data_IF_710793410917
#
_entry.id   IF_710793410917
#
_cell.length_a   1.000
_cell.length_b   1.000
_cell.length_c   1.000
_cell.angle_alpha   90.00
_cell.angle_beta   90.00
_cell.angle_gamma   90.00
#
_symmetry.space_group_name_H-M   'P 1'
#
loop_
_entity.id
_entity.type
_entity.pdbx_description
1 polymer ?
#
# COMPACT_ATOMS: atom_id res chain seq x y z
N UNK A 1 15.76 -12.89 -7.12
CA UNK A 1 15.87 -12.26 -7.98
C UNK A 1 14.41 -11.72 -7.92
N UNK A 2 14.15 -10.78 -8.69
CA UNK A 2 12.60 -9.83 -8.47
C UNK A 2 11.22 -11.20 -9.44
N UNK A 3 10.23 -10.81 -8.71
CA UNK A 3 9.61 -11.71 -9.29
C UNK A 3 9.18 -11.08 -10.95
N UNK A 4 8.43 -11.71 -11.68
CA UNK A 4 8.18 -11.29 -12.64
C UNK A 4 7.29 -10.22 -13.13
N UNK A 5 6.98 -9.32 -13.71
CA UNK A 5 5.55 -8.69 -13.63
C UNK A 5 4.37 -9.41 -14.00
N UNK A 6 3.21 -8.84 -14.00
CA UNK A 6 2.07 -9.84 -14.42
C UNK A 6 1.46 -8.64 -15.21
N UNK A 7 1.11 -8.80 -16.31
CA UNK A 7 0.26 -8.23 -17.71
C UNK A 7 -1.34 -8.08 -17.12
N UNK A 8 -1.89 -7.10 -16.61
CA UNK A 8 -3.11 -6.80 -17.22
C UNK A 8 -3.59 -6.21 -18.13
N UNK A 9 -4.77 -6.86 -19.32
CA UNK A 9 -4.87 -5.68 -20.19
C UNK A 9 -3.43 -5.60 -21.52
N UNK A 10 -3.03 -4.49 -21.44
CA UNK A 10 -2.11 -4.35 -22.26
C UNK A 10 -0.75 -3.75 -21.00
N UNK A 11 -0.97 -3.82 -19.57
CA UNK A 11 -0.07 -2.86 -18.95
C UNK A 11 0.61 -4.24 -17.71
N UNK A 12 1.80 -3.83 -17.98
CA UNK A 12 2.82 -4.58 -17.05
C UNK A 12 2.50 -3.57 -15.65
N UNK A 13 2.44 -4.83 -14.39
CA UNK A 13 2.70 -4.08 -12.97
C UNK A 13 3.42 -5.08 -12.46
N UNK A 14 4.46 -5.04 -11.60
CA UNK A 14 5.71 -5.29 -10.59
C UNK A 14 5.19 -5.05 -9.16
N UNK A 15 5.35 -6.19 -8.56
CA UNK A 15 5.35 -6.40 -7.30
C UNK A 15 6.30 -6.10 -6.44
N UNK A 16 5.99 -5.24 -5.64
CA UNK A 16 6.74 -4.68 -4.41
C UNK A 16 6.43 -5.16 -2.58
N UNK A 17 7.48 -5.15 -1.72
CA UNK A 17 7.35 -5.09 -0.63
C UNK A 17 7.33 -3.33 0.03
N UNK A 18 6.13 -3.11 0.47
CA UNK A 18 6.09 -1.71 0.46
C UNK A 18 6.18 -1.80 2.28
N UNK A 19 7.00 -0.87 2.83
CA UNK A 19 7.33 -0.96 4.12
C UNK A 19 6.53 0.64 4.62
N UNK A 20 5.47 0.80 5.22
CA UNK A 20 5.18 2.27 5.80
C UNK A 20 4.11 2.26 7.00
N UNK A 21 4.19 3.17 7.26
CA UNK A 21 3.53 3.52 8.55
C UNK A 21 2.08 4.39 8.40
N UNK A 22 1.12 3.37 8.83
CA UNK A 22 -0.40 3.68 9.31
C UNK A 22 -0.51 3.94 10.16
N UNK A 23 -1.72 5.18 9.52
CA UNK A 23 -2.36 6.29 10.45
C UNK A 23 -3.34 5.72 11.34
N UNK A 24 -3.23 5.76 12.70
CA UNK A 24 -4.31 5.41 13.33
C UNK A 24 -5.14 6.95 14.24
N UNK A 25 -6.54 6.19 14.25
CA UNK A 25 -7.00 6.83 15.31
C UNK A 25 -8.16 5.93 16.12
N UNK A 26 -8.21 6.66 17.09
CA UNK A 26 -8.92 6.01 18.43
C UNK A 26 -10.29 7.07 18.20
N UNK A 27 -11.39 6.55 18.76
CA UNK A 27 -12.62 7.34 18.77
C UNK A 27 -13.07 7.18 20.28
N UNK A 28 -12.55 6.80 21.52
CA UNK A 28 -12.64 6.40 22.10
C UNK A 28 -12.57 8.08 22.96
N UNK A 29 -12.67 8.29 24.19
CA UNK A 29 -12.19 9.17 25.11
C UNK A 29 -11.32 8.61 25.59
N UNK A 30 -10.36 9.52 26.38
CA UNK A 30 -9.10 8.70 26.62
C UNK A 30 -8.47 10.23 27.61
N UNK A 31 -7.19 9.37 28.70
CA UNK A 31 -6.68 10.25 29.39
C UNK A 31 -5.34 10.84 28.50
N UNK A 32 -4.60 11.62 28.53
CA UNK A 32 -3.20 12.04 28.57
C UNK A 32 -2.41 11.09 27.97
N UNK A 33 -2.23 10.22 29.00
CA UNK A 33 -1.20 9.22 29.17
C UNK A 33 -1.40 8.00 28.14
N UNK A 34 -2.71 7.60 27.67
CA UNK A 34 -3.12 6.82 26.55
C UNK A 34 -3.31 7.43 25.26
N UNK A 35 -3.13 9.02 25.36
CA UNK A 35 -3.17 9.49 24.14
C UNK A 35 -1.35 9.58 23.84
N UNK A 36 -1.04 9.63 24.53
CA UNK A 36 0.88 9.79 25.25
C UNK A 36 1.85 8.45 24.22
N UNK A 37 0.71 7.67 24.10
CA UNK A 37 0.91 6.31 24.04
C UNK A 37 0.60 5.84 22.97
N UNK A 38 -0.17 6.21 21.97
CA UNK A 38 -0.51 6.07 20.74
C UNK A 38 0.59 5.86 19.52
N UNK A 39 0.71 5.31 19.02
CA UNK A 39 2.04 4.92 17.85
C UNK A 39 1.26 4.58 16.72
N UNK A 40 1.67 4.61 15.58
CA UNK A 40 2.00 4.45 14.50
C UNK A 40 2.05 2.63 14.17
N UNK A 41 1.43 2.17 13.72
CA UNK A 41 1.83 0.77 13.29
C UNK A 41 3.10 0.79 12.52
N UNK A 42 4.02 0.19 12.14
CA UNK A 42 4.41 -0.21 10.21
C UNK A 42 4.45 -1.50 9.94
N UNK A 43 3.32 -1.05 8.69
CA UNK A 43 3.23 -2.06 8.04
C UNK A 43 4.18 -2.30 7.03
N UNK A 44 4.13 -3.97 6.57
CA UNK A 44 4.37 -4.64 5.21
C UNK A 44 3.84 -4.81 4.31
N UNK A 45 3.55 -4.30 3.16
CA UNK A 45 2.34 -4.87 2.18
C UNK A 45 3.03 -5.35 0.84
N UNK A 46 2.76 -6.57 0.27
CA UNK A 46 3.00 -7.10 -0.99
C UNK A 46 2.34 -6.71 -1.45
N UNK A 47 2.67 -5.83 -2.69
CA UNK A 47 1.08 -5.43 -3.75
C UNK A 47 1.93 -5.22 -5.04
N UNK A 48 1.38 -5.20 -5.94
CA UNK A 48 1.58 -4.64 -7.05
C UNK A 48 1.30 -3.02 -7.14
N UNK A 49 2.21 -2.11 -7.46
CA UNK A 49 2.29 -0.88 -7.87
C UNK A 49 1.57 -0.38 -8.86
N UNK A 50 0.35 0.14 -8.94
CA UNK A 50 -0.44 0.40 -10.18
C UNK A 50 -0.06 2.02 -10.78
N UNK A 51 0.30 2.91 -9.95
CA UNK A 51 0.90 4.10 -10.58
C UNK A 51 1.41 4.50 -9.35
N UNK A 52 2.68 5.42 -10.08
CA UNK A 52 3.01 6.53 -8.70
C UNK A 52 3.27 7.88 -9.17
N UNK A 53 2.82 9.09 -8.47
CA UNK A 53 3.04 10.28 -8.61
C UNK A 53 3.58 11.28 -8.13
N UNK A 54 3.78 12.63 -8.24
CA UNK A 54 4.79 13.24 -6.69
C UNK A 54 4.12 12.86 -5.56
N UNK A 55 2.98 12.63 -5.01
CA UNK A 55 2.89 12.55 -3.91
C UNK A 55 2.42 11.40 -3.29
N UNK A 56 2.14 10.60 -4.10
CA UNK A 56 1.16 9.36 -3.59
C UNK A 56 1.83 7.90 -4.67
N UNK A 57 1.12 7.28 -3.85
CA UNK A 57 1.81 5.82 -4.73
C UNK A 57 0.76 4.55 -4.65
N UNK A 58 0.32 4.27 -5.66
CA UNK A 58 -1.44 3.29 -5.79
C UNK A 58 -0.81 1.99 -6.03
N UNK A 59 -1.65 1.10 -5.34
CA UNK A 59 -1.18 -0.64 -5.15
C UNK A 59 -2.65 -1.24 -4.99
N UNK A 60 -2.70 -2.53 -5.97
CA UNK A 60 -3.21 -3.25 -5.53
C UNK A 60 -2.87 -5.00 -5.11
N UNK A 61 -3.68 -5.63 -4.49
CA UNK A 61 -3.48 -7.23 -4.57
C UNK A 61 -4.24 -8.10 -4.85
N UNK A 62 -5.53 -7.43 -5.53
CA UNK A 62 -5.96 -8.75 -6.37
C UNK A 62 -6.12 -8.05 -7.55
N UNK A 63 -6.76 -8.93 -8.56
CA UNK A 63 -7.66 -8.25 -10.20
C UNK A 63 -8.40 -9.41 -10.45
N UNK A 64 -8.69 -9.05 -11.47
CA UNK A 64 -9.48 -9.76 -12.46
C UNK A 64 -9.37 -9.30 -13.72
N UNK A 65 -8.69 -10.72 -14.26
CA UNK A 65 -8.91 -9.93 -15.78
C UNK A 65 -9.52 -10.71 -16.92
N UNK A 66 -10.58 -11.91 -16.77
CA UNK A 66 -11.86 -12.23 -17.14
C UNK A 66 -12.78 -11.34 -17.23
N UNK A 67 -12.80 -10.83 -18.97
CA UNK A 67 -13.74 -9.76 -18.58
C UNK A 67 -13.54 -8.66 -18.36
N UNK A 68 -14.26 -7.63 -17.78
CA UNK A 68 -13.80 -6.47 -17.46
C UNK A 68 -12.73 -6.25 -15.86
N UNK A 69 -11.39 -5.46 -16.05
CA UNK A 69 -10.33 -5.44 -15.76
C UNK A 69 -10.78 -4.49 -14.33
N UNK A 70 -10.66 -5.42 -13.40
CA UNK A 70 -10.83 -5.12 -12.07
C UNK A 70 -9.54 -5.14 -11.25
N UNK A 71 -9.84 -4.18 -9.66
CA UNK A 71 -8.55 -4.18 -9.21
C UNK A 71 -8.81 -4.44 -8.06
N UNK A 72 -8.57 -4.91 -7.04
CA UNK A 72 -8.92 -5.71 -5.40
C UNK A 72 -7.64 -5.00 -4.93
N UNK A 73 -8.28 -4.64 -3.59
CA UNK A 73 -7.08 -4.61 -2.58
C UNK A 73 -6.25 -3.47 -2.77
N UNK A 74 -6.67 -2.46 -3.12
CA UNK A 74 -6.34 -1.21 -3.57
C UNK A 74 -5.90 -0.41 -2.55
N UNK A 75 -4.93 0.52 -2.28
CA UNK A 75 -4.39 1.41 -1.10
C UNK A 75 -3.50 2.45 -2.18
N UNK A 76 -4.03 4.16 -1.15
CA UNK A 76 -3.31 4.93 -1.94
C UNK A 76 -2.62 5.34 -0.55
N UNK A 77 -1.18 5.25 -0.41
CA UNK A 77 -0.05 5.96 0.45
C UNK A 77 0.97 7.47 -0.32
N UNK A 78 0.50 8.11 0.63
CA UNK A 78 1.30 9.37 1.15
C UNK A 78 2.71 8.88 0.88
N UNK A 79 3.28 9.46 0.04
CA UNK A 79 4.90 9.26 0.54
C UNK A 79 5.39 9.19 0.93
N UNK A 80 5.02 10.44 2.17
CA UNK A 80 5.73 10.60 3.46
C UNK A 80 5.50 9.71 4.44
N UNK A 81 4.30 8.94 4.47
CA UNK A 81 4.35 8.07 5.55
C UNK A 81 5.18 6.06 4.97
N UNK A 82 6.22 6.53 3.66
CA UNK A 82 6.27 5.28 2.68
C UNK A 82 7.83 5.17 3.63
N UNK A 83 8.34 4.22 4.46
CA UNK A 83 9.58 3.96 4.86
C UNK A 83 10.38 3.54 3.80
N UNK A 84 9.89 2.70 3.29
CA UNK A 84 11.06 1.52 1.92
C UNK A 84 10.55 0.73 1.52
N UNK A 85 10.72 0.94 -0.08
CA UNK A 85 9.88 0.19 -1.43
C UNK A 85 10.96 -0.66 -2.17
N UNK A 86 11.00 -2.24 -1.98
CA UNK A 86 11.94 -3.04 -2.64
C UNK A 86 10.87 -3.64 -3.57
N UNK A 87 11.20 -3.49 -4.99
CA UNK A 87 10.76 -4.66 -6.14
C UNK A 87 11.54 -6.44 -5.71
N UNK A 88 10.07 -7.12 -5.38
CA UNK A 88 10.60 -8.51 -5.21
C UNK A 88 9.97 -9.16 -5.85
#
# INVERSE_FOLDING_TARGET
MPSKPITIGEKKYYKYLIVWEDIVGDSSISDENAFNNMRVATIHTEAYVFKRTNKYIYSFASYQNDGDIGFGDRNVYPKSVIKKMTRI
#
